data_IF_924762932391
#
_entry.id   IF_924762932391
#
_cell.length_a   1.000
_cell.length_b   1.000
_cell.length_c   1.000
_cell.angle_alpha   90.00
_cell.angle_beta   90.00
_cell.angle_gamma   90.00
#
_symmetry.space_group_name_H-M   'P 1'
#
loop_
_entity.id
_entity.type
_entity.pdbx_description
1 polymer ?
#
# COMPACT_ATOMS: atom_id res chain seq x y z
N UNK A 1 1.49 6.24 10.86
CA UNK A 1 1.76 4.94 9.73
C UNK A 1 0.19 4.05 10.06
N UNK A 2 0.35 3.24 9.23
CA UNK A 2 -0.25 1.69 9.38
C UNK A 2 0.55 0.89 9.34
N UNK A 3 0.91 -0.18 9.93
CA UNK A 3 1.62 -1.15 10.21
C UNK A 3 0.64 -2.87 10.22
N UNK A 4 1.14 -3.52 8.81
CA UNK A 4 1.12 -4.80 8.84
C UNK A 4 -0.91 -4.94 8.94
N UNK A 5 -1.42 -4.37 7.97
CA UNK A 5 -3.23 -4.17 7.68
C UNK A 5 -3.30 -5.45 6.64
N UNK A 6 -3.65 -6.11 7.29
CA UNK A 6 -4.24 -7.17 6.24
C UNK A 6 -5.62 -7.35 5.74
N UNK A 7 -5.16 -7.56 4.04
CA UNK A 7 -6.29 -7.17 3.00
C UNK A 7 -6.58 -8.47 2.55
N UNK A 8 -7.67 -8.64 2.36
CA UNK A 8 -7.73 -9.71 0.84
C UNK A 8 -8.20 -9.71 -0.08
N UNK A 9 -7.61 -10.12 -1.58
CA UNK A 9 -8.55 -9.78 -2.80
C UNK A 9 -7.65 -10.94 -3.53
N UNK A 10 -8.35 -10.49 -5.25
CA UNK A 10 -7.80 -11.63 -6.19
C UNK A 10 -6.90 -10.59 -7.32
N UNK A 11 -5.88 -11.02 -6.77
CA UNK A 11 -4.91 -10.28 -7.39
C UNK A 11 -3.61 -10.83 -7.59
N UNK A 12 -2.30 -10.91 -8.84
CA UNK A 12 -1.69 -11.60 -9.04
C UNK A 12 -1.22 -11.88 -10.62
N UNK A 13 -0.31 -11.84 -11.01
CA UNK A 13 0.50 -11.75 -12.17
C UNK A 13 -0.14 -12.83 -12.74
N UNK A 14 -0.54 -13.89 -12.47
CA UNK A 14 -1.06 -15.01 -12.94
C UNK A 14 -2.62 -15.11 -13.19
N UNK A 15 -3.29 -15.55 -14.36
CA UNK A 15 -4.29 -15.21 -14.69
C UNK A 15 -5.61 -16.31 -13.33
N UNK A 16 -5.02 -17.62 -12.63
CA UNK A 16 -5.22 -18.64 -11.91
C UNK A 16 -5.14 -17.43 -10.54
N UNK A 17 -4.95 -16.84 -10.16
CA UNK A 17 -4.69 -16.17 -9.11
C UNK A 17 -6.21 -15.40 -8.70
N UNK A 18 -6.69 -14.79 -9.89
CA UNK A 18 -7.48 -13.70 -9.73
C UNK A 18 -9.06 -14.73 -9.66
N UNK A 19 -8.96 -15.95 -9.22
CA UNK A 19 -10.13 -17.02 -9.16
C UNK A 19 -10.49 -17.22 -7.71
N UNK A 20 -9.48 -16.84 -6.74
CA UNK A 20 -9.63 -16.59 -5.47
C UNK A 20 -9.02 -15.45 -4.57
N UNK A 21 -9.25 -15.25 -3.30
CA UNK A 21 -8.70 -14.37 -2.23
C UNK A 21 -8.10 -14.71 -1.73
N UNK A 22 -6.88 -13.96 -1.54
CA UNK A 22 -5.39 -13.86 -0.95
C UNK A 22 -5.14 -13.31 -0.17
N UNK A 23 -4.52 -13.01 1.10
CA UNK A 23 -3.87 -12.05 1.81
C UNK A 23 -2.65 -11.44 1.68
N UNK A 24 -2.99 -9.90 1.63
CA UNK A 24 -1.71 -8.84 1.55
C UNK A 24 -1.95 -8.11 2.81
N UNK A 25 -0.56 -7.83 3.30
CA UNK A 25 -0.51 -7.47 4.29
C UNK A 25 0.38 -5.75 4.08
N UNK A 26 -0.24 -4.88 4.28
CA UNK A 26 0.19 -3.65 3.68
C UNK A 26 0.76 -2.62 5.09
N UNK A 27 1.99 -1.99 4.54
CA UNK A 27 2.13 -1.24 5.63
C UNK A 27 2.54 0.22 4.66
N UNK A 28 1.78 1.20 5.81
CA UNK A 28 2.46 2.52 4.99
C UNK A 28 2.63 3.54 6.27
N UNK A 29 3.36 4.21 5.59
CA UNK A 29 3.93 5.61 6.40
C UNK A 29 4.49 6.87 5.46
N UNK A 30 3.81 7.88 6.22
CA UNK A 30 3.70 8.71 6.17
C UNK A 30 4.45 9.86 6.17
N UNK A 31 5.36 10.74 5.96
CA UNK A 31 6.02 11.72 6.34
C UNK A 31 5.40 13.09 6.08
N UNK A 32 5.05 14.13 7.03
CA UNK A 32 4.19 15.05 6.81
C UNK A 32 5.40 16.41 6.92
N UNK A 33 4.52 17.28 5.95
CA UNK A 33 5.80 18.38 5.75
C UNK A 33 5.91 19.23 6.35
N UNK A 34 5.14 19.31 7.40
CA UNK A 34 5.01 20.21 8.37
C UNK A 34 4.55 19.63 9.48
N UNK A 35 5.36 19.24 11.03
CA UNK A 35 4.99 18.98 12.66
C UNK A 35 4.68 20.08 13.25
N UNK A 36 3.32 20.50 13.28
CA UNK A 36 2.80 20.93 14.71
C UNK A 36 2.06 20.27 15.42
N UNK A 37 2.43 20.19 16.18
CA UNK A 37 1.44 18.88 17.21
C UNK A 37 0.07 20.13 18.14
N UNK A 38 -1.10 20.21 17.07
CA UNK A 38 -2.02 20.65 17.64
C UNK A 38 -3.27 19.67 17.73
N UNK A 39 -3.70 19.61 18.47
CA UNK A 39 -4.79 18.27 18.60
C UNK A 39 -6.27 18.44 17.81
N UNK A 40 -5.64 18.70 16.60
CA UNK A 40 -6.58 18.98 15.22
C UNK A 40 -6.72 17.87 14.24
N UNK A 41 -7.42 16.94 13.65
CA UNK A 41 -7.63 15.75 12.80
C UNK A 41 -6.53 16.45 11.37
N UNK A 42 -7.15 17.54 11.42
CA UNK A 42 -7.11 18.90 9.78
C UNK A 42 -5.37 18.84 9.81
N UNK A 43 -4.61 18.99 10.47
CA UNK A 43 -3.29 19.11 10.55
C UNK A 43 -2.41 17.79 10.74
N UNK A 44 -3.15 16.61 10.58
CA UNK A 44 -2.58 15.39 10.59
C UNK A 44 -2.77 14.33 9.54
N UNK A 45 -2.32 13.17 9.34
CA UNK A 45 -3.17 12.20 8.91
C UNK A 45 -3.77 11.64 9.66
N UNK A 46 -5.23 10.95 9.68
CA UNK A 46 -6.38 10.10 9.79
C UNK A 46 -5.18 8.66 9.53
N UNK A 47 -5.35 7.95 10.25
CA UNK A 47 -4.38 6.42 9.91
C UNK A 47 -5.93 5.55 9.35
N UNK A 48 -7.08 5.84 9.86
CA UNK A 48 -8.32 5.50 9.18
C UNK A 48 -8.32 6.07 7.95
N UNK A 49 -8.02 7.45 6.91
CA UNK A 49 -7.39 6.96 5.89
C UNK A 49 -6.83 6.08 5.22
N UNK A 50 -5.66 5.87 5.88
CA UNK A 50 -4.57 5.16 5.12
C UNK A 50 -4.88 3.64 4.90
N UNK A 51 -6.00 3.17 6.13
CA UNK A 51 -6.29 1.96 5.91
C UNK A 51 -7.48 1.56 4.97
N UNK A 52 -8.52 2.63 4.77
CA UNK A 52 -9.19 2.74 3.46
C UNK A 52 -8.80 2.77 2.50
N UNK A 53 -7.21 3.48 2.13
CA UNK A 53 -6.48 3.04 0.99
C UNK A 53 -6.52 1.97 0.47
N UNK A 54 -5.51 1.68 1.30
CA UNK A 54 -5.54 0.22 1.17
C UNK A 54 -6.64 -0.88 0.88
N UNK A 55 -7.58 -0.68 1.72
CA UNK A 55 -8.41 -1.56 1.53
C UNK A 55 -9.54 -1.23 0.24
N UNK A 56 -9.74 0.06 0.18
CA UNK A 56 -10.47 0.17 -1.45
C UNK A 56 -9.82 -0.09 -2.56
N UNK A 57 -8.20 -0.21 -2.87
CA UNK A 57 -7.18 -0.54 -3.93
C UNK A 57 -6.91 -2.28 -3.83
N UNK A 58 -7.22 -3.21 -2.88
CA UNK A 58 -7.28 -4.36 -2.60
C UNK A 58 -8.29 -4.76 -2.89
N UNK A 59 -9.26 -5.02 -1.51
CA UNK A 59 -10.42 -5.72 -1.42
C UNK A 59 -11.51 -4.99 -2.75
N UNK A 60 -11.62 -4.09 -2.93
CA UNK A 60 -12.65 -3.29 -3.55
C UNK A 60 -12.31 -3.24 -5.90
N UNK A 61 -11.29 -3.64 -5.84
CA UNK A 61 -10.67 -3.28 -7.06
C UNK A 61 -10.57 -4.46 -7.84
N UNK A 62 -11.14 -4.52 -9.05
CA UNK A 62 -10.99 -5.77 -10.50
C UNK A 62 -9.45 -5.64 -9.83
N UNK A 63 -8.81 -7.15 -10.81
CA UNK A 63 -7.90 -7.80 -10.27
C UNK A 63 -6.73 -7.55 -11.11
N UNK A 64 -5.41 -7.13 -10.20
CA UNK A 64 -4.10 -6.38 -10.29
C UNK A 64 -3.01 -7.05 -10.74
N UNK A 65 -2.22 -7.05 -11.72
CA UNK A 65 -1.18 -8.54 -11.99
C UNK A 65 -0.32 -7.99 -10.56
N UNK A 66 0.06 -6.63 -10.41
CA UNK A 66 1.47 -6.20 -9.77
C UNK A 66 1.53 -5.56 -8.59
N UNK A 67 2.04 -5.95 -7.12
CA UNK A 67 1.95 -5.55 -6.19
C UNK A 67 2.58 -3.97 -6.06
N UNK A 68 3.37 -3.71 -6.91
CA UNK A 68 3.71 -2.39 -7.71
C UNK A 68 3.05 -1.34 -7.90
N UNK A 69 1.77 -1.96 -8.96
CA UNK A 69 0.65 -1.07 -9.65
C UNK A 69 -0.12 -0.44 -8.06
N UNK A 70 -0.16 -1.84 -7.32
CA UNK A 70 -1.04 -1.40 -6.21
C UNK A 70 -0.42 0.06 -5.39
N UNK A 71 0.60 0.18 -5.23
CA UNK A 71 1.33 0.85 -4.26
C UNK A 71 1.51 2.00 -4.86
N UNK A 72 1.23 1.98 -6.34
CA UNK A 72 1.16 3.28 -7.31
C UNK A 72 -0.19 3.96 -7.06
N UNK A 73 -0.99 3.17 -6.70
CA UNK A 73 -2.54 3.75 -6.96
C UNK A 73 -2.61 4.08 -5.86
N UNK A 74 -2.23 3.39 -4.39
CA UNK A 74 -2.21 4.06 -3.01
C UNK A 74 -1.22 5.67 -2.98
N UNK A 75 0.07 5.63 -3.55
CA UNK A 75 0.59 6.95 -3.58
C UNK A 75 -0.44 7.84 -4.60
N UNK A 76 -0.96 7.60 -5.44
CA UNK A 76 -2.36 8.64 -6.30
C UNK A 76 -3.15 9.26 -5.29
N UNK A 77 -3.79 8.37 -3.91
CA UNK A 77 -4.56 8.85 -3.29
C UNK A 77 -4.31 9.94 -2.20
N UNK A 78 -2.55 8.89 -1.59
CA UNK A 78 -2.35 9.73 -0.13
C UNK A 78 -1.84 10.79 -0.32
N UNK A 79 -1.15 10.99 -1.73
CA UNK A 79 -0.78 12.56 -2.03
C UNK A 79 -1.11 13.28 -2.43
N UNK A 80 -2.69 13.18 -2.74
CA UNK A 80 -3.54 14.47 -3.17
C UNK A 80 -3.96 15.31 -1.66
N UNK A 81 -3.01 14.58 -0.14
CA UNK A 81 -3.35 15.72 0.90
C UNK A 81 -2.07 16.22 0.86
N UNK A 82 -2.16 17.30 1.55
CA UNK A 82 -1.40 18.73 0.67
C UNK A 82 -0.17 18.58 2.42
N UNK A 83 -0.54 18.12 2.57
CA UNK A 83 0.31 17.41 4.53
C UNK A 83 1.30 16.71 3.92
N UNK A 84 1.43 15.95 3.43
CA UNK A 84 2.49 14.97 2.87
C UNK A 84 3.33 15.18 1.97
N UNK A 85 4.80 15.01 2.28
CA UNK A 85 5.89 15.15 1.84
C UNK A 85 6.57 13.67 1.87
N UNK A 86 6.19 13.12 2.07
CA UNK A 86 6.42 10.99 1.85
C UNK A 86 5.71 10.32 2.00
N UNK A 87 5.54 8.99 1.21
CA UNK A 87 5.07 7.77 1.43
C UNK A 87 6.20 6.72 1.23
N UNK A 88 5.96 5.82 1.89
CA UNK A 88 7.02 4.61 2.04
C UNK A 88 5.64 3.46 2.39
N UNK A 89 5.70 2.82 1.15
CA UNK A 89 4.46 1.28 1.52
C UNK A 89 5.32 0.25 1.12
N UNK A 90 4.77 -0.87 2.01
CA UNK A 90 4.97 -2.09 1.77
C UNK A 90 4.13 -3.10 1.67
N UNK A 91 4.01 -3.83 0.98
CA UNK A 91 3.15 -5.10 0.38
C UNK A 91 4.14 -6.34 0.53
N UNK A 92 3.20 -7.41 1.68
CA UNK A 92 3.73 -8.52 1.67
C UNK A 92 2.56 -9.73 1.08
N UNK A 93 3.09 -11.01 0.49
CA UNK A 93 2.28 -11.48 -0.29
C UNK A 93 2.79 -12.78 0.23
N UNK A 94 1.99 -13.24 1.51
CA UNK A 94 2.84 -14.12 2.29
C UNK A 94 2.17 -15.60 1.68
N UNK A 95 1.27 -15.52 0.72
CA UNK A 95 0.72 -17.34 -0.01
C UNK A 95 0.95 -17.44 -1.50
N UNK A 96 2.53 -16.23 -1.04
CA UNK A 96 3.09 -16.39 -3.34
C UNK A 96 3.25 -17.48 -3.49
N UNK A 97 2.62 -18.07 -4.56
CA UNK A 97 3.25 -19.65 -5.17
C UNK A 97 4.59 -19.32 -5.67
N UNK A 98 5.68 -19.54 -4.70
CA UNK A 98 6.63 -19.54 -5.14
C UNK A 98 7.77 -21.12 -5.52
N UNK A 99 8.75 -21.22 -6.32
CA UNK A 99 9.03 -22.49 -7.36
C UNK A 99 9.96 -22.94 -5.73
N UNK A 100 10.52 -22.48 -4.85
CA UNK A 100 10.81 -23.06 -3.39
C UNK A 100 10.35 -22.65 -2.20
N UNK A 101 10.46 -23.97 -1.27
CA UNK A 101 10.02 -23.71 -0.26
C UNK A 101 11.00 -22.70 0.76
N UNK A 102 9.85 -21.25 1.34
CA UNK A 102 10.71 -20.48 2.44
C UNK A 102 10.62 -19.13 1.11
N UNK A 103 10.75 -18.00 2.05
CA UNK A 103 10.75 -16.66 1.71
C UNK A 103 9.91 -16.31 1.47
N UNK A 104 9.46 -14.70 1.76
CA UNK A 104 8.31 -13.78 1.92
C UNK A 104 8.42 -12.88 0.62
N UNK A 105 7.59 -12.70 -0.39
CA UNK A 105 7.25 -12.13 -1.67
C UNK A 105 7.01 -10.39 -1.16
N UNK A 106 7.64 -9.56 -0.87
CA UNK A 106 7.78 -8.12 -0.41
C UNK A 106 8.06 -7.03 -2.00
N UNK A 107 7.24 -6.25 -1.65
CA UNK A 107 7.87 -5.03 -2.38
C UNK A 107 7.43 -3.73 -1.60
N UNK A 108 8.12 -2.91 -1.88
CA UNK A 108 8.42 -2.04 -1.11
C UNK A 108 8.98 -0.67 -1.98
N UNK A 109 8.56 0.52 -2.16
CA UNK A 109 8.28 1.88 -2.76
C UNK A 109 8.01 2.99 -1.93
N UNK A 110 8.77 4.10 -2.25
CA UNK A 110 8.83 5.51 -1.80
C UNK A 110 8.62 6.58 -2.70
N UNK A 111 7.41 7.46 -2.51
CA UNK A 111 6.97 8.59 -3.05
C UNK A 111 7.03 9.72 -2.60
N UNK A 112 8.05 10.69 -3.34
CA UNK A 112 7.77 10.62 -5.05
C UNK A 112 9.25 9.79 -5.05
N UNK A 113 9.29 9.65 -6.57
CA UNK A 113 10.36 8.86 -6.61
C UNK A 113 11.32 9.67 -7.31
N UNK A 114 12.48 9.11 -6.78
CA UNK A 114 14.00 9.78 -6.90
C UNK A 114 13.74 10.03 -8.34
N UNK A 115 14.09 10.66 -9.33
CA UNK A 115 14.78 11.17 -10.45
C UNK A 115 15.90 10.98 -11.13
N UNK A 116 16.55 9.97 -11.18
CA UNK A 116 17.81 9.99 -12.09
C UNK A 116 17.85 10.84 -13.04
N UNK A 117 18.95 11.85 -13.32
CA UNK A 117 19.04 13.29 -14.51
C UNK A 117 20.42 12.45 -15.51
#
# INVERSE_FOLDING_TARGET
GLEDYTVYGKHGAYQAEHAYEQPFIVSIWVELAHCQFSDELSNTINYANLQDVAHNVIANSPPIKLMETMISKMFEEISQNRLVKKISIRIQKPEAKLPHQGGLAIVEAEWPFEQEN
#
